data_IF_192181640057
#
_entry.id   IF_192181640057
#
_cell.length_a   1.000
_cell.length_b   1.000
_cell.length_c   1.000
_cell.angle_alpha   90.00
_cell.angle_beta   90.00
_cell.angle_gamma   90.00
#
_symmetry.space_group_name_H-M   'P 1'
#
loop_
_entity.id
_entity.type
_entity.pdbx_description
1 polymer ?
#
# COMPACT_ATOMS: atom_id res chain seq x y z
N UNK A 1 51.14 21.51 11.55
CA UNK A 1 50.67 20.16 12.15
C UNK A 1 48.87 19.68 12.56
N UNK A 2 48.67 19.08 12.41
CA UNK A 2 46.92 19.05 12.77
C UNK A 2 46.60 19.33 11.49
N UNK A 3 45.28 18.48 10.81
CA UNK A 3 44.88 17.01 10.63
C UNK A 3 43.33 17.40 11.68
N UNK A 4 42.13 17.38 10.99
CA UNK A 4 40.98 16.98 10.98
C UNK A 4 40.03 16.00 10.06
N UNK A 5 40.48 15.27 9.54
CA UNK A 5 39.73 13.91 10.17
C UNK A 5 38.42 13.81 9.37
N UNK A 6 38.23 12.78 7.90
CA UNK A 6 36.94 12.24 7.66
C UNK A 6 36.42 11.12 8.60
N UNK A 7 35.23 11.22 8.87
CA UNK A 7 34.79 10.02 9.17
C UNK A 7 33.25 9.93 8.87
N UNK A 8 32.59 8.98 8.12
CA UNK A 8 32.46 8.09 7.92
C UNK A 8 31.22 6.96 8.53
N UNK A 9 30.83 6.78 7.29
CA UNK A 9 29.43 6.27 7.62
C UNK A 9 29.11 5.03 8.24
N UNK A 10 29.71 4.83 9.07
CA UNK A 10 29.40 3.56 9.36
C UNK A 10 29.88 3.33 11.29
N UNK A 11 28.75 4.12 11.82
CA UNK A 11 28.67 4.38 13.25
C UNK A 11 27.46 3.39 13.88
N UNK A 12 27.11 2.30 13.49
CA UNK A 12 25.90 1.52 14.53
C UNK A 12 26.68 0.13 14.52
N UNK A 13 27.40 -0.06 15.25
CA UNK A 13 27.87 -1.45 15.62
C UNK A 13 29.11 -1.55 17.33
N UNK A 14 27.97 -0.48 18.24
CA UNK A 14 28.44 -0.79 19.57
C UNK A 14 27.73 -0.72 20.10
N UNK A 15 26.19 -1.48 20.63
CA UNK A 15 25.69 -1.21 21.06
C UNK A 15 25.54 -2.58 21.89
N UNK A 16 26.12 -3.01 23.55
CA UNK A 16 26.17 -4.54 24.30
C UNK A 16 24.56 -4.98 23.75
N UNK A 17 24.64 -5.89 23.36
CA UNK A 17 23.42 -6.75 23.53
C UNK A 17 23.00 -7.64 25.05
N UNK A 18 22.38 -6.59 25.51
CA UNK A 18 21.72 -6.86 27.06
C UNK A 18 20.97 -7.78 26.58
N UNK A 19 20.79 -8.70 27.41
CA UNK A 19 19.29 -9.83 27.38
C UNK A 19 18.02 -9.25 27.19
N UNK A 20 17.62 -8.79 25.96
CA UNK A 20 16.12 -8.31 26.09
C UNK A 20 15.53 -10.03 25.91
N UNK A 21 14.31 -9.60 26.58
CA UNK A 21 13.53 -11.12 26.89
C UNK A 21 13.00 -11.26 25.50
N UNK A 22 13.05 -12.88 25.23
CA UNK A 22 12.80 -13.14 23.76
C UNK A 22 11.89 -12.36 23.17
N UNK A 23 10.69 -12.19 23.59
CA UNK A 23 9.86 -11.30 22.61
C UNK A 23 10.03 -9.99 22.65
N UNK A 24 10.93 -9.21 23.33
CA UNK A 24 11.40 -8.05 22.65
C UNK A 24 12.45 -8.41 21.31
N UNK A 25 13.17 -9.17 21.43
CA UNK A 25 13.59 -9.14 20.01
C UNK A 25 12.73 -9.94 18.87
N UNK A 26 12.43 -10.52 19.02
CA UNK A 26 10.98 -10.63 18.21
C UNK A 26 10.29 -9.60 17.69
N UNK A 27 9.58 -8.61 18.45
CA UNK A 27 8.96 -7.50 18.28
C UNK A 27 9.80 -6.42 17.55
N UNK A 28 11.07 -6.71 17.99
CA UNK A 28 12.03 -5.35 17.48
C UNK A 28 12.28 -5.85 16.03
N UNK A 29 12.68 -7.43 15.74
CA UNK A 29 12.70 -7.96 14.17
C UNK A 29 11.64 -7.51 13.14
N UNK A 30 10.54 -8.37 13.94
CA UNK A 30 8.95 -7.62 13.18
C UNK A 30 9.33 -6.30 13.24
N UNK A 31 9.35 -5.22 13.77
CA UNK A 31 9.43 -3.64 13.53
C UNK A 31 10.06 -3.62 11.90
N UNK A 32 11.63 -4.41 12.31
CA UNK A 32 12.45 -3.96 11.18
C UNK A 32 11.75 -4.79 10.06
N UNK A 33 11.02 -5.85 9.72
CA UNK A 33 10.79 -6.40 8.96
C UNK A 33 9.33 -5.93 8.32
N UNK A 34 8.60 -4.96 9.61
CA UNK A 34 7.52 -4.38 9.02
C UNK A 34 7.75 -3.11 8.55
N UNK A 35 8.48 -2.32 9.00
CA UNK A 35 8.77 -0.92 8.59
C UNK A 35 9.77 -0.71 7.70
N UNK A 36 10.74 -1.54 7.28
CA UNK A 36 11.76 -1.46 6.07
C UNK A 36 11.50 -2.24 4.76
N UNK A 37 10.46 -3.20 5.05
CA UNK A 37 10.60 -4.49 3.80
C UNK A 37 9.04 -4.57 3.70
N UNK A 38 8.20 -4.58 4.46
CA UNK A 38 6.54 -5.17 4.05
C UNK A 38 5.83 -3.52 3.45
N UNK A 39 5.94 -2.23 4.11
CA UNK A 39 5.70 -1.29 4.57
C UNK A 39 5.90 -0.11 4.80
N UNK A 40 6.67 0.93 3.93
CA UNK A 40 7.18 2.35 3.72
C UNK A 40 6.22 3.25 4.49
N UNK A 41 6.83 3.94 5.51
CA UNK A 41 6.28 4.87 6.70
C UNK A 41 6.64 6.09 6.35
N UNK A 42 7.56 6.23 5.24
CA UNK A 42 7.57 7.96 4.47
C UNK A 42 7.41 7.56 3.07
N UNK A 43 6.19 8.85 2.81
CA UNK A 43 5.47 9.02 1.66
C UNK A 43 6.37 9.28 0.87
N UNK A 44 7.93 10.02 0.93
CA UNK A 44 8.53 10.45 0.39
C UNK A 44 9.75 9.64 -0.57
N UNK A 45 9.70 8.66 0.08
CA UNK A 45 10.44 7.37 -0.04
C UNK A 45 10.17 6.32 -1.06
N UNK A 46 10.65 6.62 -2.49
CA UNK A 46 10.18 5.81 -3.63
C UNK A 46 11.15 4.33 -3.61
N UNK A 47 10.96 3.69 -2.52
CA UNK A 47 11.75 2.19 -2.35
C UNK A 47 10.68 1.44 -2.11
N UNK A 48 10.36 0.52 -3.32
CA UNK A 48 9.64 -0.69 -2.96
C UNK A 48 10.17 -1.65 -2.28
N UNK A 49 9.73 -1.94 -1.45
CA UNK A 49 10.68 -3.14 -0.22
C UNK A 49 10.17 -4.46 -0.54
N UNK A 50 9.13 -4.56 -1.18
CA UNK A 50 9.08 -6.35 -1.76
C UNK A 50 7.92 -5.93 -3.60
N UNK A 51 9.46 -5.92 -4.40
CA UNK A 51 8.87 -5.74 -5.80
C UNK A 51 8.16 -7.11 -5.98
N UNK A 52 8.53 -8.29 -5.49
CA UNK A 52 7.81 -9.75 -5.67
C UNK A 52 6.92 -10.60 -5.04
N UNK A 53 6.09 -11.32 -5.55
CA UNK A 53 5.17 -12.13 -4.34
C UNK A 53 5.55 -13.25 -3.53
N UNK A 54 6.62 -13.31 -3.97
CA UNK A 54 7.29 -14.79 -3.10
C UNK A 54 7.98 -13.94 -2.14
N UNK A 55 9.09 -12.94 -2.21
CA UNK A 55 9.83 -12.03 -1.27
C UNK A 55 8.67 -11.63 -0.34
N UNK A 56 7.18 -10.91 -0.57
CA UNK A 56 6.38 -10.47 0.30
C UNK A 56 6.11 -11.72 0.99
N UNK A 57 5.48 -12.51 0.25
CA UNK A 57 4.71 -14.03 1.37
C UNK A 57 6.18 -14.75 2.59
N UNK A 58 7.07 -14.11 1.94
CA UNK A 58 8.35 -14.76 2.73
C UNK A 58 8.70 -14.01 3.87
N UNK A 59 8.49 -12.06 3.79
CA UNK A 59 8.75 -11.54 4.67
C UNK A 59 7.34 -11.59 5.61
N UNK A 60 5.89 -11.85 4.88
CA UNK A 60 4.92 -11.87 6.16
C UNK A 60 4.64 -13.16 7.11
N UNK A 61 5.34 -14.45 6.24
CA UNK A 61 5.92 -15.73 6.85
C UNK A 61 6.73 -15.52 8.41
N UNK A 62 7.41 -15.28 7.82
CA UNK A 62 8.70 -14.19 8.89
C UNK A 62 7.74 -13.54 10.14
N UNK A 63 7.08 -12.58 9.77
CA UNK A 63 6.50 -11.67 10.80
C UNK A 63 5.44 -13.05 11.54
N UNK A 64 4.81 -13.68 10.87
CA UNK A 64 3.43 -14.09 11.57
C UNK A 64 4.43 -14.87 12.55
N UNK A 65 5.41 -15.49 12.32
CA UNK A 65 6.35 -16.78 12.42
C UNK A 65 6.76 -16.06 13.94
N UNK A 66 7.41 -15.08 13.92
CA UNK A 66 7.67 -13.77 15.59
C UNK A 66 6.96 -13.98 15.81
N UNK A 67 5.53 -12.96 15.80
CA UNK A 67 4.38 -13.13 16.54
C UNK A 67 3.74 -14.21 17.15
N UNK A 68 4.10 -15.33 17.04
CA UNK A 68 3.26 -16.74 17.19
C UNK A 68 4.21 -17.32 18.10
N UNK A 69 5.67 -16.68 17.91
CA UNK A 69 6.60 -17.05 19.19
C UNK A 69 7.05 -16.31 20.41
N UNK A 70 5.96 -15.02 20.32
CA UNK A 70 6.39 -14.32 21.69
C UNK A 70 5.23 -15.14 22.74
N UNK A 71 6.01 -14.74 23.80
CA UNK A 71 5.02 -15.96 25.01
C UNK A 71 4.14 -14.49 25.46
N UNK A 72 2.43 -14.92 25.80
CA UNK A 72 1.63 -14.00 26.45
C UNK A 72 0.85 -13.11 25.82
N UNK A 73 1.12 -13.49 23.95
CA UNK A 73 0.37 -12.88 22.94
C UNK A 73 0.98 -11.21 22.86
N UNK A 74 1.92 -10.77 23.07
CA UNK A 74 2.69 -9.34 23.03
C UNK A 74 3.27 -9.20 21.73
N UNK A 75 3.53 -10.31 20.63
CA UNK A 75 4.00 -10.40 19.22
C UNK A 75 3.05 -9.96 18.62
N UNK A 76 1.61 -10.39 18.72
CA UNK A 76 0.02 -10.14 18.21
C UNK A 76 0.21 -8.59 18.63
N UNK A 77 -0.21 -8.01 19.87
CA UNK A 77 -0.25 -6.98 20.35
C UNK A 77 0.27 -5.90 19.36
N UNK A 78 1.23 -6.23 19.50
CA UNK A 78 2.92 -5.07 18.40
C UNK A 78 2.06 -5.07 17.34
N UNK A 79 1.93 -6.39 16.66
CA UNK A 79 1.23 -6.42 15.11
C UNK A 79 0.26 -5.69 15.01
N UNK A 80 -0.69 -6.10 15.79
CA UNK A 80 -1.82 -5.09 15.64
C UNK A 80 -2.20 -3.84 15.66
N UNK A 81 -0.90 -3.05 16.59
CA UNK A 81 -0.66 -2.04 16.90
C UNK A 81 -0.14 -1.53 15.72
N UNK A 82 0.88 -1.83 15.00
CA UNK A 82 1.49 -1.32 13.85
C UNK A 82 0.33 -1.60 12.37
N UNK A 83 -0.83 -2.51 12.35
CA UNK A 83 -1.72 -2.27 11.33
C UNK A 83 -2.63 -1.04 11.70
N UNK A 84 -2.93 -0.82 13.33
CA UNK A 84 -3.41 0.29 13.61
C UNK A 84 -3.10 1.56 13.01
N UNK A 85 -2.08 1.41 13.34
CA UNK A 85 -1.13 2.75 12.48
C UNK A 85 -1.17 2.96 10.43
N UNK A 86 -1.05 1.74 10.61
CA UNK A 86 -0.87 1.94 8.81
C UNK A 86 -2.55 2.58 8.43
N UNK A 87 -3.45 1.62 8.96
CA UNK A 87 -5.41 2.51 8.79
C UNK A 87 -5.08 3.69 9.24
N UNK A 88 -5.20 3.92 10.47
CA UNK A 88 -5.37 5.17 10.36
C UNK A 88 -4.69 6.51 10.02
N UNK A 89 -3.28 6.07 9.25
CA UNK A 89 -2.76 6.65 8.55
C UNK A 89 -3.31 7.10 6.47
N UNK A 90 -4.03 5.77 6.35
CA UNK A 90 -3.92 5.52 5.37
C UNK A 90 -5.78 5.81 5.21
N UNK A 91 -6.44 5.49 6.42
CA UNK A 91 -7.56 5.80 5.97
C UNK A 91 -8.43 7.03 5.50
N UNK A 92 -8.07 8.37 5.69
CA UNK A 92 -8.22 9.59 4.92
C UNK A 92 -8.02 9.58 3.37
N UNK A 93 -6.79 8.92 3.10
CA UNK A 93 -6.66 8.87 1.84
C UNK A 93 -7.07 7.62 0.80
N UNK A 94 -7.46 6.69 1.85
CA UNK A 94 -8.66 5.46 0.86
C UNK A 94 -9.58 6.23 0.69
N UNK A 95 -10.08 7.05 1.62
CA UNK A 95 -11.54 7.48 1.86
C UNK A 95 -12.13 8.07 0.31
N UNK A 96 -10.83 8.92 0.20
CA UNK A 96 -11.11 9.80 -1.20
C UNK A 96 -10.40 9.74 -2.39
N UNK A 97 -10.14 8.53 -2.59
CA UNK A 97 -9.35 8.00 -3.67
C UNK A 97 -9.86 6.56 -4.39
N UNK A 98 -10.77 6.28 -3.86
CA UNK A 98 -11.53 4.92 -4.21
C UNK A 98 -12.35 5.94 -5.30
N UNK A 99 -11.95 5.58 -6.88
CA UNK A 99 -12.95 5.43 -7.94
C UNK A 99 -13.06 7.13 -8.59
N UNK A 100 -11.91 8.29 -8.04
CA UNK A 100 -11.94 9.12 -8.72
C UNK A 100 -10.76 10.03 -9.66
N UNK A 101 -10.09 8.87 -10.24
CA UNK A 101 -9.29 9.55 -11.25
C UNK A 101 -9.53 9.25 -12.70
N UNK A 102 -10.02 10.02 -13.28
CA UNK A 102 -10.08 10.09 -14.58
C UNK A 102 -9.00 10.71 -14.96
N UNK A 103 -8.77 9.86 -15.81
CA UNK A 103 -7.71 10.30 -16.74
C UNK A 103 -7.18 11.38 -17.48
N UNK A 104 -6.48 12.61 -16.83
CA UNK A 104 -6.14 13.85 -17.31
C UNK A 104 -5.59 13.62 -18.24
N UNK A 105 -4.46 12.75 -18.73
CA UNK A 105 -3.87 12.42 -19.31
C UNK A 105 -4.44 12.11 -20.90
N UNK A 106 -5.47 11.26 -20.34
CA UNK A 106 -6.14 10.91 -21.91
C UNK A 106 -7.15 12.12 -22.89
N UNK A 107 -7.19 13.29 -22.29
CA UNK A 107 -7.29 14.51 -22.57
C UNK A 107 -6.20 15.70 -23.26
N UNK A 108 -4.52 14.78 -23.22
CA UNK A 108 -3.67 15.32 -24.02
C UNK A 108 -3.45 14.54 -25.32
N UNK A 109 -3.94 13.13 -25.45
CA UNK A 109 -4.07 12.39 -26.55
C UNK A 109 -4.66 12.51 -27.68
N UNK A 110 -6.34 12.82 -27.01
CA UNK A 110 -7.61 13.04 -27.80
C UNK A 110 -7.67 15.02 -28.43
N UNK A 111 -6.65 15.26 -28.16
CA UNK A 111 -6.77 17.08 -28.84
C UNK A 111 -6.04 16.84 -29.84
N UNK A 112 -5.08 15.94 -30.30
CA UNK A 112 -3.86 15.48 -31.00
C UNK A 112 -4.87 14.83 -32.76
N UNK A 113 -5.30 13.95 -32.27
CA UNK A 113 -6.13 13.54 -33.30
C UNK A 113 -7.49 14.15 -33.49
N UNK A 114 -8.38 14.41 -34.29
CA UNK A 114 -9.25 14.55 -34.53
C UNK A 114 -10.66 13.93 -34.75
N UNK A 115 -10.63 12.62 -33.99
CA UNK A 115 -11.37 11.49 -34.00
C UNK A 115 -11.90 11.89 -32.40
N UNK A 116 -13.08 12.14 -32.69
CA UNK A 116 -14.48 12.19 -31.86
C UNK A 116 -14.31 10.66 -31.03
N UNK A 117 -13.78 10.29 -30.15
CA UNK A 117 -13.89 8.84 -29.58
C UNK A 117 -15.25 8.83 -28.96
N UNK A 118 -16.08 8.29 -29.38
CA UNK A 118 -17.38 8.04 -28.45
C UNK A 118 -17.46 7.51 -26.95
N UNK A 119 -16.23 6.96 -27.00
CA UNK A 119 -16.14 5.61 -25.69
C UNK A 119 -15.06 6.50 -24.99
N UNK A 120 -15.15 6.12 -23.66
CA UNK A 120 -14.03 6.24 -22.95
C UNK A 120 -13.61 5.21 -22.09
N UNK A 121 -11.65 4.80 -21.77
CA UNK A 121 -11.31 3.90 -21.26
C UNK A 121 -11.32 3.68 -19.41
N UNK A 122 -10.96 2.90 -19.17
CA UNK A 122 -10.88 2.99 -17.52
C UNK A 122 -9.79 2.74 -16.60
N UNK A 123 -9.16 3.77 -16.43
CA UNK A 123 -7.60 3.15 -15.57
C UNK A 123 -7.81 2.04 -14.97
N UNK A 124 -6.94 0.96 -15.04
CA UNK A 124 -6.42 0.07 -13.95
C UNK A 124 -5.86 0.53 -12.55
N UNK A 125 -6.77 0.44 -11.56
CA UNK A 125 -6.19 1.08 -10.49
C UNK A 125 -5.55 -0.09 -9.49
N UNK A 126 -4.47 -0.79 -10.19
CA UNK A 126 -3.84 -2.26 -9.69
C UNK A 126 -4.99 -3.24 -9.23
N UNK A 127 -4.93 -4.48 -10.21
CA UNK A 127 -5.73 -6.26 -10.46
C UNK A 127 -6.50 -5.56 -10.37
N UNK A 128 -7.50 -4.29 -10.81
CA UNK A 128 -8.51 -3.84 -11.33
C UNK A 128 -8.78 -4.00 -12.62
N UNK A 129 -8.09 -4.95 -13.71
CA UNK A 129 -8.60 -5.45 -14.84
C UNK A 129 -9.36 -5.97 -15.50
N UNK A 130 -10.04 -7.07 -14.30
CA UNK A 130 -11.33 -7.71 -14.78
C UNK A 130 -12.24 -7.14 -14.76
N UNK A 131 -12.18 -6.82 -13.60
CA UNK A 131 -13.74 -5.26 -12.97
C UNK A 131 -13.80 -4.46 -14.00
N UNK A 132 -12.89 -3.95 -14.42
CA UNK A 132 -12.37 -2.68 -15.87
C UNK A 132 -13.65 -3.41 -16.85
N UNK A 133 -12.97 -4.27 -17.36
CA UNK A 133 -13.63 -5.38 -18.43
C UNK A 133 -15.20 -5.78 -18.87
N UNK A 134 -15.34 -5.96 -17.56
CA UNK A 134 -16.92 -6.17 -16.97
C UNK A 134 -17.43 -5.10 -16.80
N UNK A 135 -17.41 -4.07 -16.75
CA UNK A 135 -17.95 -2.49 -16.57
C UNK A 135 -18.34 -2.17 -17.89
N UNK A 136 -16.96 -2.46 -18.36
CA UNK A 136 -16.89 -1.80 -19.55
C UNK A 136 -18.54 -2.06 -20.36
N UNK A 137 -17.90 -4.13 -20.42
CA UNK A 137 -19.35 -4.49 -21.20
C UNK A 137 -20.90 -4.20 -20.60
N UNK A 138 -20.39 -4.43 -19.25
CA UNK A 138 -21.87 -3.99 -18.68
C UNK A 138 -22.57 -2.40 -19.21
N UNK A 139 -21.61 -1.93 -19.01
CA UNK A 139 -21.74 -0.55 -19.68
C UNK A 139 -22.30 -0.52 -21.41
N UNK A 140 -22.10 -1.26 -21.83
CA UNK A 140 -22.32 -1.31 -23.62
C UNK A 140 -24.03 -2.12 -23.90
N UNK A 141 -24.25 -2.66 -22.82
CA UNK A 141 -25.78 -2.73 -22.51
C UNK A 141 -26.45 -1.45 -22.92
N UNK A 142 -27.92 -0.76 -23.76
CA UNK A 142 -27.91 0.32 -23.40
C UNK A 142 -29.38 0.38 -22.14
N UNK A 143 -30.13 -0.89 -22.19
CA UNK A 143 -31.44 -1.32 -21.29
C UNK A 143 -30.61 -1.07 -19.77
N UNK A 144 -29.24 -1.81 -19.70
CA UNK A 144 -28.45 -1.77 -18.25
C UNK A 144 -28.32 -0.46 -17.76
N UNK A 145 -27.62 0.20 -18.99
CA UNK A 145 -26.78 1.37 -18.94
C UNK A 145 -28.22 2.70 -18.31
N UNK A 146 -29.13 2.55 -19.36
CA UNK A 146 -30.40 3.58 -18.79
C UNK A 146 -30.39 3.23 -17.80
N UNK A 147 -31.36 2.23 -17.04
CA UNK A 147 -31.38 1.71 -15.76
C UNK A 147 -30.39 2.27 -14.89
N UNK A 148 -29.31 2.23 -14.30
CA UNK A 148 -28.63 2.31 -13.90
C UNK A 148 -28.34 4.03 -13.73
N UNK A 149 -27.94 4.64 -15.05
CA UNK A 149 -28.03 6.22 -14.44
C UNK A 149 -29.00 6.83 -14.23
N UNK A 150 -30.59 6.52 -14.51
CA UNK A 150 -32.06 6.10 -13.95
C UNK A 150 -32.37 6.21 -12.69
N UNK A 151 -31.20 5.43 -12.08
CA UNK A 151 -31.37 4.79 -10.45
C UNK A 151 -31.58 5.72 -9.27
N UNK A 152 -32.54 6.20 -9.03
CA UNK A 152 -32.74 6.74 -7.39
C UNK A 152 -31.62 6.55 -6.50
N UNK A 153 -31.45 7.44 -5.96
CA UNK A 153 -30.38 7.37 -4.83
C UNK A 153 -31.59 7.29 -3.61
N UNK A 154 -30.92 6.28 -2.60
CA UNK A 154 -32.28 6.16 -1.54
C UNK A 154 -31.83 7.61 -0.64
N UNK A 155 -33.12 7.91 -0.50
CA UNK A 155 -33.66 9.55 0.23
C UNK A 155 -32.93 9.60 1.95
N UNK A 156 -32.08 8.23 2.35
CA UNK A 156 -32.03 8.43 3.58
C UNK A 156 -30.08 7.64 3.45
N UNK A 157 -29.73 8.41 4.21
CA UNK A 157 -28.43 7.81 4.93
C UNK A 157 -28.22 8.98 6.32
#
# INVERSE_FOLDING_TARGET
SNSNNSSGVFGILSHPFRPKNQNTCLIDLMGVLFDSFLSCPDPSSSTAICHDKDSRQLGFSVVASCAASCKGGEGYLALASRIKTIVTLTAPTLRHRWGQNISSEERGYSRMTNHTLKYSGLRNQGCTCYMNSVLQQLFMMPGLRKNVCSALLPSVL
#
